data_IF_885655453000
#
_entry.id   IF_885655453000
#
_cell.length_a   1.000
_cell.length_b   1.000
_cell.length_c   1.000
_cell.angle_alpha   90.00
_cell.angle_beta   90.00
_cell.angle_gamma   90.00
#
_symmetry.space_group_name_H-M   'P 1'
#
loop_
_entity.id
_entity.type
_entity.pdbx_description
1 polymer ?
#
# COMPACT_ATOMS: atom_id res chain seq x y z
N UNK A 1 -2.50 -7.45 -14.50
CA UNK A 1 -3.94 -6.48 -13.71
C UNK A 1 -2.70 -5.67 -12.54
N UNK A 2 -2.32 -4.99 -12.60
CA UNK A 2 -1.81 -4.19 -11.79
C UNK A 2 -2.32 -2.93 -10.76
N UNK A 3 -2.00 -2.75 -9.53
CA UNK A 3 -2.38 -1.93 -8.61
C UNK A 3 -1.68 -0.77 -8.11
N UNK A 4 -1.55 0.36 -8.19
CA UNK A 4 -1.20 0.97 -7.41
C UNK A 4 -2.14 2.11 -6.04
N UNK A 5 -1.65 2.40 -4.99
CA UNK A 5 -1.67 3.08 -4.11
C UNK A 5 -0.89 3.86 -3.35
N UNK A 6 -1.34 5.14 -3.69
CA UNK A 6 -0.90 6.23 -2.85
C UNK A 6 -1.94 6.89 -1.31
N UNK A 7 -2.42 6.44 -1.44
CA UNK A 7 -3.64 6.74 0.09
C UNK A 7 -4.73 7.29 -0.13
N UNK A 8 -4.69 8.35 -1.29
CA UNK A 8 -5.80 9.24 -1.89
C UNK A 8 -6.34 8.31 -3.06
N UNK A 9 -5.21 8.15 -3.80
CA UNK A 9 -5.92 7.54 -5.08
C UNK A 9 -5.28 6.01 -5.08
N UNK A 10 -6.57 5.12 -5.57
CA UNK A 10 -6.42 3.82 -6.03
C UNK A 10 -6.28 3.81 -7.29
N UNK A 11 -5.52 3.27 -8.01
CA UNK A 11 -5.10 3.40 -9.82
C UNK A 11 -5.75 1.36 -9.76
N UNK A 12 -6.33 1.03 -10.65
CA UNK A 12 -6.46 -0.37 -11.18
C UNK A 12 -6.29 -0.22 -12.44
N UNK A 13 -4.94 -0.78 -12.90
CA UNK A 13 -4.69 -0.97 -14.46
C UNK A 13 -5.11 -2.58 -14.85
N UNK A 14 -5.59 -2.64 -15.62
CA UNK A 14 -6.61 -3.64 -16.48
C UNK A 14 -5.97 -3.38 -18.16
N UNK A 15 -6.05 -4.68 -18.95
CA UNK A 15 -5.74 -4.76 -20.04
C UNK A 15 -6.54 -3.62 -21.17
N UNK A 16 -5.93 -2.34 -21.74
CA UNK A 16 -6.57 -1.48 -22.20
C UNK A 16 -6.87 -0.43 -21.53
N UNK A 17 -7.29 -0.41 -20.26
CA UNK A 17 -7.02 1.16 -19.89
C UNK A 17 -6.50 0.62 -18.03
N UNK A 18 -6.69 1.72 -17.64
CA UNK A 18 -6.98 2.11 -15.98
C UNK A 18 -8.40 2.89 -15.35
N UNK A 19 -8.44 2.38 -14.16
CA UNK A 19 -9.46 2.59 -13.07
C UNK A 19 -8.95 3.24 -12.04
N UNK A 20 -9.30 5.05 -12.44
CA UNK A 20 -9.23 5.73 -11.11
C UNK A 20 -10.18 5.77 -10.06
N UNK A 21 -9.51 5.38 -9.06
CA UNK A 21 -10.72 5.45 -7.62
C UNK A 21 -9.95 7.13 -6.91
N UNK A 22 -10.81 7.52 -6.19
CA UNK A 22 -10.60 8.49 -5.54
C UNK A 22 -11.22 8.44 -4.31
N UNK A 23 -10.95 8.39 -2.95
CA UNK A 23 -11.44 7.98 -1.88
C UNK A 23 -12.63 7.53 -1.72
N UNK A 24 -12.17 6.26 -2.77
CA UNK A 24 -13.11 5.00 -2.87
C UNK A 24 -14.39 5.00 -3.65
N UNK A 25 -14.44 6.29 -4.35
CA UNK A 25 -15.27 6.19 -5.64
C UNK A 25 -15.11 6.04 -6.90
N UNK A 26 -15.79 5.47 -8.03
CA UNK A 26 -14.93 5.59 -9.41
C UNK A 26 -14.77 7.19 -9.80
N UNK A 27 -13.70 7.34 -10.24
CA UNK A 27 -13.28 9.29 -10.44
C UNK A 27 -13.36 8.75 -12.01
N UNK A 28 -12.43 8.39 -12.78
CA UNK A 28 -12.31 8.26 -14.15
C UNK A 28 -11.56 6.66 -14.58
N UNK A 29 -11.92 6.85 -16.09
CA UNK A 29 -11.62 5.29 -16.69
C UNK A 29 -11.11 5.92 -17.63
N UNK A 30 -9.42 5.73 -17.64
CA UNK A 30 -8.60 6.23 -18.85
C UNK A 30 -8.38 5.30 -19.22
N UNK A 31 -8.57 5.05 -20.77
CA UNK A 31 -8.36 4.07 -21.62
C UNK A 31 -6.89 4.07 -22.75
N UNK A 32 -6.39 3.36 -22.93
CA UNK A 32 -4.94 2.87 -22.70
C UNK A 32 -4.80 1.96 -23.49
N UNK A 33 -3.70 1.69 -24.64
CA UNK A 33 -4.11 0.04 -25.07
C UNK A 33 -2.70 -0.41 -25.27
N UNK A 34 -2.12 -0.55 -23.60
CA UNK A 34 -1.67 -1.07 -23.22
C UNK A 34 -1.61 -2.65 -22.33
N UNK A 35 -0.87 -3.55 -22.64
CA UNK A 35 -1.23 -4.61 -21.52
C UNK A 35 -0.24 -4.15 -19.88
N UNK A 36 -0.84 -4.21 -19.01
CA UNK A 36 -0.19 -3.83 -17.54
C UNK A 36 0.49 -4.73 -16.81
N UNK A 37 1.90 -4.97 -16.55
CA UNK A 37 2.34 -5.90 -15.89
C UNK A 37 2.94 -5.44 -14.34
N UNK A 38 2.99 -4.30 -14.23
CA UNK A 38 3.36 -3.72 -12.61
C UNK A 38 2.60 -2.02 -12.75
N UNK A 39 2.34 -1.92 -11.75
CA UNK A 39 2.17 -0.38 -11.31
C UNK A 39 2.68 -0.42 -9.87
N UNK A 40 2.73 1.26 -9.78
CA UNK A 40 3.52 1.83 -8.43
C UNK A 40 2.99 3.17 -8.59
N UNK A 41 2.62 3.37 -7.10
CA UNK A 41 3.22 5.11 -6.39
C UNK A 41 4.79 5.32 -6.12
N UNK A 42 5.14 6.08 -6.83
CA UNK A 42 6.76 6.73 -7.08
C UNK A 42 6.58 8.04 -6.75
N UNK A 43 7.96 8.43 -5.65
CA UNK A 43 8.15 9.80 -5.91
C UNK A 43 8.35 10.55 -7.16
N UNK A 44 8.06 11.27 -7.29
CA UNK A 44 8.53 12.33 -8.69
C UNK A 44 9.59 12.86 -8.89
N UNK A 45 10.50 11.92 -9.89
CA UNK A 45 11.79 12.56 -10.03
C UNK A 45 11.90 14.29 -9.54
N UNK A 46 11.26 15.15 -9.65
CA UNK A 46 11.33 17.01 -10.09
C UNK A 46 11.19 16.74 -8.22
N UNK A 47 11.12 16.19 -7.45
CA UNK A 47 10.93 15.93 -5.44
C UNK A 47 9.34 16.51 -5.39
N UNK A 48 8.57 16.63 -5.87
CA UNK A 48 7.41 17.10 -5.72
C UNK A 48 6.21 15.80 -5.47
N UNK A 49 6.26 15.77 -4.67
CA UNK A 49 4.84 14.37 -4.77
C UNK A 49 5.06 13.04 -5.01
N UNK A 50 4.16 12.68 -5.24
CA UNK A 50 3.63 11.24 -5.89
C UNK A 50 3.41 11.09 -7.10
N UNK A 51 3.75 10.27 -7.94
CA UNK A 51 3.10 9.57 -9.94
C UNK A 51 2.71 8.21 -9.07
N UNK A 52 1.49 7.77 -9.57
CA UNK A 52 1.01 6.95 -10.30
C UNK A 52 1.83 6.47 -11.65
N UNK A 53 2.39 5.41 -11.61
CA UNK A 53 3.22 4.90 -12.79
C UNK A 53 2.62 3.66 -12.80
N UNK A 54 2.75 3.55 -14.86
CA UNK A 54 2.34 1.28 -15.03
C UNK A 54 3.33 0.89 -15.14
N UNK A 55 3.50 -0.26 -15.66
CA UNK A 55 4.89 -0.49 -16.23
C UNK A 55 3.88 -1.75 -17.36
N UNK A 56 4.31 -1.41 -18.88
CA UNK A 56 3.33 -2.66 -19.80
C UNK A 56 3.94 -3.72 -19.91
N UNK A 57 3.68 -4.01 -21.00
CA UNK A 57 4.28 -5.71 -21.34
C UNK A 57 5.41 -4.90 -22.26
N UNK A 58 5.30 -4.12 -22.37
CA UNK A 58 6.93 -3.65 -23.73
C UNK A 58 7.54 -3.31 -22.84
N UNK A 59 7.48 -3.37 -21.52
CA UNK A 59 8.71 -2.35 -20.80
C UNK A 59 8.53 -1.11 -20.09
N UNK A 60 7.37 -0.36 -21.08
CA UNK A 60 7.79 1.36 -21.18
C UNK A 60 7.20 1.52 -19.83
N UNK A 61 7.69 2.40 -18.96
CA UNK A 61 7.07 3.20 -17.56
C UNK A 61 6.31 4.53 -18.23
N UNK A 62 5.11 4.13 -18.02
CA UNK A 62 4.00 5.37 -17.64
C UNK A 62 3.32 6.07 -16.96
N UNK A 63 3.45 7.49 -16.96
CA UNK A 63 2.78 7.88 -15.78
C UNK A 63 1.52 8.21 -16.20
N UNK A 64 0.51 7.97 -15.18
CA UNK A 64 -0.97 8.80 -15.29
C UNK A 64 -0.58 10.00 -14.79
N UNK A 65 -1.48 11.32 -15.17
CA UNK A 65 -1.50 12.40 -14.77
C UNK A 65 -2.87 12.29 -13.84
N UNK A 66 -2.55 13.63 -13.33
CA UNK A 66 -4.23 14.01 -12.59
C UNK A 66 -5.08 13.67 -13.19
N UNK A 67 -5.32 14.71 -15.04
CA UNK A 67 -5.72 14.59 -16.30
C UNK A 67 -4.86 14.71 -17.73
N UNK A 68 -5.98 13.71 -18.41
CA UNK A 68 -4.96 13.72 -20.10
C UNK A 68 -4.74 12.10 -19.76
N UNK A 69 -4.05 12.29 -20.52
CA UNK A 69 -3.44 10.78 -21.18
C UNK A 69 -2.40 10.22 -20.82
N UNK A 70 -1.87 8.37 -20.98
CA UNK A 70 -0.57 8.05 -20.23
C UNK A 70 0.74 8.84 -20.78
N UNK A 71 1.66 9.13 -19.98
CA UNK A 71 2.91 9.67 -20.56
C UNK A 71 4.09 8.93 -20.32
N UNK A 72 4.85 8.37 -21.26
CA UNK A 72 5.88 8.24 -20.79
C UNK A 72 7.70 8.16 -19.53
N UNK A 73 7.77 7.99 -18.81
CA UNK A 73 8.34 8.77 -17.66
C UNK A 73 9.88 7.78 -17.99
N UNK A 74 10.06 7.39 -18.29
CA UNK A 74 11.27 6.27 -17.95
C UNK A 74 12.76 7.33 -18.28
N UNK A 75 12.75 8.19 -18.75
CA UNK A 75 14.15 8.91 -19.07
C UNK A 75 14.08 9.79 -18.14
N UNK A 76 12.71 10.01 -17.30
CA UNK A 76 12.77 11.29 -16.04
C UNK A 76 13.38 10.46 -14.98
N UNK A 77 13.77 9.46 -14.82
CA UNK A 77 13.81 8.49 -13.93
C UNK A 77 15.59 8.20 -14.32
N UNK A 78 16.18 8.18 -15.34
CA UNK A 78 17.35 8.20 -15.76
C UNK A 78 17.41 6.92 -16.50
N UNK A 79 16.26 5.79 -17.06
CA UNK A 79 16.05 4.47 -17.10
C UNK A 79 16.86 4.45 -18.94
N UNK A 80 16.67 5.66 -19.35
CA UNK A 80 17.14 5.87 -21.21
C UNK A 80 16.55 4.64 -22.06
N UNK A 81 15.38 4.58 -21.84
CA UNK A 81 14.60 3.54 -22.78
C UNK A 81 14.61 2.33 -21.98
N UNK A 82 15.70 2.02 -21.23
CA UNK A 82 15.47 0.87 -20.95
C UNK A 82 14.10 0.11 -20.45
N UNK A 83 13.70 -1.73 -20.64
CA UNK A 83 12.52 -2.41 -20.61
C UNK A 83 12.67 -2.67 -19.12
N UNK A 84 11.56 -1.76 -18.67
CA UNK A 84 11.12 -1.65 -16.96
C UNK A 84 10.25 -3.09 -16.76
N UNK A 85 10.66 -3.76 -15.85
CA UNK A 85 10.01 -5.50 -15.70
C UNK A 85 9.47 -4.88 -14.17
N UNK A 86 9.21 -4.32 -13.43
CA UNK A 86 8.48 -3.56 -11.91
C UNK A 86 9.38 -2.26 -11.95
N UNK A 87 8.38 -1.65 -11.03
CA UNK A 87 8.81 -0.27 -9.97
C UNK A 87 8.56 -0.48 -8.90
N UNK A 88 9.25 0.18 -8.18
CA UNK A 88 8.72 0.51 -6.47
C UNK A 88 9.61 1.46 -5.68
N UNK A 89 8.83 1.91 -4.93
CA UNK A 89 9.52 3.20 -4.53
C UNK A 89 10.23 2.63 -3.20
N UNK A 90 11.34 3.54 -2.76
CA UNK A 90 12.20 3.40 -1.71
C UNK A 90 11.92 3.49 -0.18
N UNK A 91 10.05 3.92 0.37
CA UNK A 91 9.78 4.67 0.89
C UNK A 91 10.19 6.37 0.91
N UNK A 92 9.37 6.49 2.12
CA UNK A 92 9.50 7.88 2.99
C UNK A 92 9.41 7.95 4.01
N UNK A 93 10.27 8.06 5.29
CA UNK A 93 10.21 8.53 6.73
C UNK A 93 11.54 8.89 7.06
N UNK A 94 12.02 10.15 7.02
CA UNK A 94 13.59 10.45 7.67
C UNK A 94 14.64 9.75 7.24
N UNK A 95 15.10 8.50 6.64
CA UNK A 95 16.15 8.41 6.38
C UNK A 95 16.94 9.31 5.20
N UNK A 96 17.91 9.01 4.50
CA UNK A 96 18.63 9.59 3.69
C UNK A 96 17.84 9.04 2.09
N UNK A 97 17.45 9.45 1.25
CA UNK A 97 16.43 8.73 -0.16
C UNK A 97 15.46 8.50 -0.09
N UNK A 98 14.50 8.86 1.44
CA UNK A 98 13.16 9.54 1.52
C UNK A 98 12.43 9.79 0.38
N UNK A 99 12.74 9.58 -1.08
CA UNK A 99 11.93 10.06 -2.44
C UNK A 99 12.37 9.21 -3.63
N UNK A 100 13.39 8.24 -3.15
CA UNK A 100 13.61 7.44 -4.36
C UNK A 100 12.92 6.38 -4.61
N UNK A 101 13.60 5.51 -5.59
CA UNK A 101 12.52 4.91 -6.82
C UNK A 101 13.68 3.24 -7.00
N UNK A 102 13.05 2.29 -7.29
CA UNK A 102 13.87 1.29 -7.78
C UNK A 102 13.56 0.12 -8.84
N UNK A 103 14.29 0.13 -9.71
CA UNK A 103 13.49 -0.51 -11.19
C UNK A 103 13.92 -1.96 -11.37
N UNK A 104 13.12 -2.65 -11.43
CA UNK A 104 13.60 -4.03 -12.12
C UNK A 104 13.96 -4.07 -13.32
N UNK A 105 14.98 -4.16 -13.67
CA UNK A 105 15.45 -4.35 -15.61
C UNK A 105 15.61 -5.42 -15.90
N UNK A 106 15.70 -5.93 -17.76
CA UNK A 106 16.51 -7.15 -17.81
C UNK A 106 17.81 -7.42 -17.66
N UNK A 107 17.88 -8.03 -16.32
CA UNK A 107 19.73 -8.77 -15.73
C UNK A 107 20.46 -7.42 -15.01
N UNK A 108 19.08 -6.03 -15.07
CA UNK A 108 19.94 -5.13 -13.99
C UNK A 108 18.92 -4.74 -12.97
N UNK A 109 19.24 -3.89 -11.73
CA UNK A 109 18.62 -3.28 -11.06
C UNK A 109 19.49 -1.47 -11.26
N UNK A 110 17.75 -0.86 -11.01
CA UNK A 110 18.63 0.70 -11.03
C UNK A 110 17.45 1.46 -10.04
N UNK A 111 18.81 2.03 -9.17
CA UNK A 111 18.12 2.59 -8.03
C UNK A 111 18.47 4.41 -8.34
N UNK A 112 16.73 4.97 -8.63
CA UNK A 112 16.97 6.10 -9.16
C UNK A 112 16.65 6.99 -7.50
N UNK A 113 17.56 7.77 -6.63
CA UNK A 113 17.77 7.97 -5.28
C UNK A 113 17.46 9.74 -5.53
N UNK A 114 17.19 10.50 -6.54
CA UNK A 114 16.13 11.89 -6.45
C UNK A 114 17.60 12.50 -6.90
N UNK A 115 18.32 12.39 -7.19
CA UNK A 115 19.87 13.34 -7.54
C UNK A 115 20.42 11.92 -8.67
N UNK A 116 20.85 11.05 -8.39
CA UNK A 116 21.64 10.23 -9.59
C UNK A 116 20.70 8.84 -9.61
N UNK A 117 21.09 8.04 -10.81
CA UNK A 117 20.33 6.96 -10.89
C UNK A 117 21.78 6.12 -11.23
N UNK A 118 21.72 4.83 -9.55
CA UNK A 118 23.26 3.96 -9.97
C UNK A 118 22.24 2.92 -10.54
N UNK A 119 23.15 1.69 -11.56
CA UNK A 119 22.45 0.46 -11.97
C UNK A 119 23.34 -0.58 -11.43
N UNK A 120 23.02 -1.61 -11.26
CA UNK A 120 23.45 -2.91 -10.45
C UNK A 120 23.41 -3.95 -11.60
N UNK A 121 24.27 -4.39 -12.14
CA UNK A 121 24.75 -5.52 -13.07
C UNK A 121 24.10 -7.07 -11.99
N UNK A 122 23.16 -7.66 -12.42
CA UNK A 122 22.29 -8.95 -11.23
C UNK A 122 22.09 -10.50 -12.45
N UNK A 123 22.17 -10.01 -13.07
CA UNK A 123 21.35 -11.01 -14.21
C UNK A 123 20.27 -11.06 -13.74
N UNK A 124 18.89 -11.95 -14.25
CA UNK A 124 17.70 -12.06 -14.24
C UNK A 124 17.54 -12.25 -13.05
N UNK A 125 15.80 -11.70 -12.87
CA UNK A 125 15.47 -11.53 -11.25
C UNK A 125 14.55 -12.50 -11.24
N UNK A 126 14.55 -13.78 -10.12
CA UNK A 126 13.29 -14.18 -9.65
C UNK A 126 12.40 -14.05 -8.93
N UNK A 127 12.61 -12.53 -8.26
CA UNK A 127 12.13 -11.70 -7.10
C UNK A 127 12.74 -10.17 -6.99
N UNK A 128 11.49 -9.60 -6.86
CA UNK A 128 12.26 -8.36 -6.77
C UNK A 128 11.30 -7.57 -5.49
N UNK A 129 12.16 -6.78 -4.36
CA UNK A 129 10.98 -5.92 -3.58
C UNK A 129 12.10 -4.80 -3.05
N UNK A 130 11.44 -3.52 -2.58
CA UNK A 130 12.20 -2.43 -2.30
C UNK A 130 10.88 -1.41 -1.46
N UNK A 131 12.06 -0.75 -0.47
CA UNK A 131 11.30 -0.72 0.95
C UNK A 131 12.35 -0.32 2.20
N UNK A 132 12.13 1.00 2.63
CA UNK A 132 12.90 1.97 3.62
C UNK A 132 14.32 1.85 3.16
N UNK A 133 15.31 2.34 2.05
CA UNK A 133 16.33 2.78 1.57
C UNK A 133 16.77 1.06 1.03
N UNK A 134 16.35 0.00 0.77
CA UNK A 134 16.80 -0.94 0.38
C UNK A 134 15.95 -1.98 -0.08
N UNK A 135 16.99 -2.20 -1.17
CA UNK A 135 16.08 -3.11 -1.97
C UNK A 135 16.92 -4.86 -2.12
N UNK A 136 15.84 -5.46 -2.38
CA UNK A 136 15.93 -7.19 -2.06
C UNK A 136 15.45 -7.88 -3.55
N UNK A 137 16.50 -8.68 -3.59
CA UNK A 137 15.80 -9.29 -4.98
C UNK A 137 16.66 -10.70 -4.63
N UNK A 138 16.22 -11.66 -5.32
CA UNK A 138 16.44 -13.23 -5.10
C UNK A 138 17.06 -13.34 -7.22
N UNK A 139 18.03 -14.27 -7.11
CA UNK A 139 19.07 -14.92 -7.81
C UNK A 139 18.57 -16.49 -8.02
N UNK A 140 18.76 -17.18 -9.29
CA UNK A 140 18.95 -18.31 -9.34
C UNK A 140 19.82 -19.11 -8.33
N UNK A 141 20.61 -18.58 -7.62
CA UNK A 141 21.60 -19.10 -6.78
C UNK A 141 21.52 -18.23 -5.10
N UNK A 142 20.67 -17.61 -4.94
CA UNK A 142 20.14 -17.17 -3.40
C UNK A 142 19.57 -15.63 -3.44
N UNK A 143 19.02 -15.01 -2.22
CA UNK A 143 18.46 -13.98 -2.16
C UNK A 143 19.76 -13.12 -1.54
N UNK A 144 19.60 -11.39 -2.02
CA UNK A 144 20.37 -11.14 -1.47
C UNK A 144 19.50 -8.99 -1.14
N UNK A 145 20.37 -8.12 -0.80
CA UNK A 145 19.68 -7.04 -0.55
C UNK A 145 20.69 -6.03 -0.10
N UNK A 146 20.51 -5.13 -1.35
CA UNK A 146 21.10 -3.74 -1.43
C UNK A 146 21.03 -2.89 -0.04
N UNK A 147 21.82 -2.06 0.51
CA UNK A 147 21.69 -0.98 1.07
C UNK A 147 21.95 0.54 0.03
N UNK A 148 20.80 1.02 0.09
CA UNK A 148 21.23 2.26 -1.00
C UNK A 148 22.18 3.31 -0.58
N UNK A 149 21.76 3.69 0.15
CA UNK A 149 22.93 4.84 1.32
C UNK A 149 24.26 4.63 1.28
N UNK A 150 24.80 3.06 1.91
CA UNK A 150 25.74 2.22 1.90
C UNK A 150 26.49 2.07 0.78
N UNK A 151 25.52 1.50 -0.09
CA UNK A 151 25.84 0.81 -1.31
C UNK A 151 26.44 -0.89 -0.72
N UNK A 152 26.25 -1.09 0.41
CA UNK A 152 26.76 -2.57 1.12
C UNK A 152 25.32 -3.29 0.84
N UNK A 153 25.91 -4.64 -0.06
CA UNK A 153 25.21 -5.83 -0.64
C UNK A 153 25.57 -6.57 0.26
N UNK A 154 24.31 -6.96 1.05
CA UNK A 154 24.53 -8.71 2.21
C UNK A 154 23.61 -9.59 0.88
N UNK A 155 24.20 -10.97 1.20
CA UNK A 155 23.57 -12.01 0.82
C UNK A 155 23.23 -12.93 2.18
N UNK A 156 21.82 -13.35 1.96
CA UNK A 156 21.27 -14.02 2.79
C UNK A 156 21.31 -15.80 2.34
N UNK A 157 21.66 -16.99 3.21
CA UNK A 157 21.52 -18.30 2.86
C UNK A 157 19.61 -18.19 3.20
N UNK A 158 18.96 -18.92 1.67
CA UNK A 158 17.56 -19.79 2.87
C UNK A 158 17.38 -20.81 2.91
N UNK A 159 16.79 -21.01 3.92
CA UNK A 159 16.91 -22.51 4.83
C UNK A 159 16.22 -23.73 3.51
N UNK A 160 15.18 -23.57 2.86
CA UNK A 160 14.20 -24.35 2.74
C UNK A 160 14.02 -23.59 1.12
N UNK A 161 15.22 -23.86 0.24
CA UNK A 161 15.17 -23.65 -0.96
C UNK A 161 14.75 -22.63 -1.87
N UNK A 162 14.76 -22.30 -2.83
CA UNK A 162 14.97 -21.24 -3.98
C UNK A 162 13.62 -20.73 -4.10
N UNK A 163 13.14 -19.38 -4.54
CA UNK A 163 12.17 -19.11 -4.88
C UNK A 163 11.38 -17.86 -3.92
N UNK A 164 11.91 -16.86 -3.18
CA UNK A 164 11.31 -16.11 -2.40
C UNK A 164 10.43 -15.38 -2.64
N UNK A 165 9.04 -15.19 -2.30
CA UNK A 165 8.09 -14.02 -1.98
C UNK A 165 9.23 -13.00 -0.95
N UNK A 166 9.39 -11.96 -1.54
CA UNK A 166 10.41 -10.67 -0.69
C UNK A 166 9.13 -9.63 -0.69
N UNK A 167 9.60 -9.31 0.71
CA UNK A 167 8.74 -7.92 1.01
C UNK A 167 10.25 -7.10 1.66
N UNK A 168 9.95 -5.79 1.70
CA UNK A 168 11.16 -5.01 2.77
C UNK A 168 9.96 -3.88 3.43
N UNK A 169 10.02 -4.09 4.28
CA UNK A 169 9.17 -2.99 5.35
C UNK A 169 10.05 -1.72 5.20
N UNK A 170 9.54 -0.53 5.38
CA UNK A 170 9.16 0.94 5.54
C UNK A 170 10.53 1.36 6.57
N UNK A 171 11.29 -0.02 7.55
CA UNK A 171 11.97 0.31 8.32
C UNK A 171 13.17 -0.13 7.75
N UNK A 172 13.01 -0.65 6.59
CA UNK A 172 14.39 -1.07 5.50
C UNK A 172 14.75 -2.74 5.90
N UNK A 173 13.58 -3.66 6.88
CA UNK A 173 13.57 -5.01 7.36
C UNK A 173 12.90 -6.07 5.93
N UNK A 174 14.13 -6.96 5.98
CA UNK A 174 13.84 -7.71 4.61
C UNK A 174 12.68 -8.73 5.39
N UNK A 175 11.74 -9.13 4.72
CA UNK A 175 11.19 -10.44 4.40
C UNK A 175 11.52 -11.33 3.59
N UNK A 176 11.36 -12.70 3.45
CA UNK A 176 11.66 -13.85 2.38
C UNK A 176 10.69 -15.29 2.88
N UNK A 177 9.49 -15.21 2.03
CA UNK A 177 8.76 -16.71 2.18
C UNK A 177 9.31 -17.33 1.16
N UNK A 178 9.33 -18.85 1.97
CA UNK A 178 8.74 -19.94 0.80
C UNK A 178 7.89 -20.12 0.58
N UNK A 179 7.60 -21.91 0.00
CA UNK A 179 5.73 -21.97 -0.07
C UNK A 179 5.48 -22.47 1.47
N UNK A 180 6.76 -22.84 1.99
CA UNK A 180 6.85 -23.52 3.59
C UNK A 180 6.91 -22.62 5.20
N UNK A 181 7.48 -21.62 4.54
CA UNK A 181 8.21 -20.39 5.61
C UNK A 181 8.33 -18.78 5.91
N UNK A 182 8.14 -18.40 6.58
CA UNK A 182 7.96 -17.10 6.50
C UNK A 182 9.02 -16.82 7.24
N UNK A 183 10.42 -15.73 7.13
CA UNK A 183 11.60 -15.24 7.40
C UNK A 183 11.71 -13.62 7.86
N UNK A 184 11.69 -13.41 8.67
CA UNK A 184 12.27 -11.83 8.95
C UNK A 184 13.74 -11.66 9.21
N UNK A 185 14.05 -10.36 8.71
CA UNK A 185 15.37 -10.71 9.30
C UNK A 185 15.29 -9.58 10.56
N UNK A 186 16.45 -10.06 11.20
CA UNK A 186 16.61 -9.46 12.46
C UNK A 186 17.78 -8.62 12.82
N UNK A 187 17.80 -8.17 13.97
CA UNK A 187 19.22 -7.28 14.35
C UNK A 187 20.19 -6.83 13.74
N UNK A 188 20.70 -8.41 13.82
CA UNK A 188 22.29 -8.96 13.20
C UNK A 188 21.86 -8.94 11.55
N UNK A 189 20.94 -8.99 11.23
CA UNK A 189 20.96 -8.86 9.57
C UNK A 189 20.86 -10.56 9.27
N UNK A 190 20.11 -11.44 10.13
CA UNK A 190 20.47 -12.76 9.88
C UNK A 190 18.10 -13.34 10.07
N UNK A 191 18.58 -14.23 8.89
CA UNK A 191 16.81 -14.56 8.94
C UNK A 191 16.59 -15.46 9.89
N UNK A 192 15.69 -15.10 10.32
CA UNK A 192 14.93 -15.73 11.38
C UNK A 192 13.67 -16.07 10.89
N UNK A 193 13.11 -17.58 11.36
CA UNK A 193 11.70 -18.33 10.67
C UNK A 193 10.67 -17.50 11.81
N UNK A 194 9.56 -16.45 11.62
CA UNK A 194 8.71 -16.14 11.67
C UNK A 194 7.19 -16.96 11.93
N UNK A 195 7.15 -17.75 11.00
CA UNK A 195 5.72 -18.64 10.64
C UNK A 195 5.81 -19.82 9.90
N UNK A 196 5.65 -20.77 9.99
CA UNK A 196 5.63 -21.79 9.12
C UNK A 196 4.13 -22.06 8.57
N UNK A 197 3.88 -22.37 7.36
CA UNK A 197 3.14 -21.84 6.88
C UNK A 197 2.27 -23.40 7.29
N UNK A 198 0.88 -22.96 7.28
CA UNK A 198 -0.38 -23.97 7.52
C UNK A 198 -0.59 -25.03 6.38
N UNK A 199 -0.40 -24.25 5.17
CA UNK A 199 -0.36 -24.62 4.27
C UNK A 199 0.66 -24.07 2.92
N UNK A 200 0.35 -23.42 2.31
CA UNK A 200 1.52 -22.72 1.59
C UNK A 200 1.69 -21.34 1.33
N UNK A 201 2.48 -20.72 1.44
CA UNK A 201 2.32 -19.30 0.99
C UNK A 201 2.76 -18.89 -0.23
N UNK A 202 2.08 -18.07 -0.67
CA UNK A 202 1.74 -17.91 -2.10
C UNK A 202 1.79 -16.02 -2.63
N UNK A 203 1.44 -15.21 -2.00
CA UNK A 203 1.59 -14.02 -1.82
C UNK A 203 1.98 -13.46 -0.54
N UNK A 204 2.70 -12.08 -0.31
CA UNK A 204 3.88 -11.48 0.36
C UNK A 204 3.38 -9.61 -0.18
N UNK A 205 2.85 -8.98 0.96
CA UNK A 205 2.71 -7.68 0.87
C UNK A 205 3.20 -6.94 1.79
N UNK A 206 3.90 -5.30 2.04
CA UNK A 206 4.12 -4.44 3.43
C UNK A 206 3.03 -3.67 2.77
N UNK A 207 2.31 -3.39 3.85
CA UNK A 207 1.38 -2.48 4.12
C UNK A 207 1.62 -1.90 5.74
N UNK A 208 2.17 -0.51 5.79
CA UNK A 208 2.16 0.45 6.40
C UNK A 208 3.52 -0.19 7.10
N UNK A 209 2.62 -0.24 9.00
CA UNK A 209 3.79 -1.48 9.46
C UNK A 209 3.75 -2.54 9.74
N UNK A 210 2.32 -3.22 8.89
CA UNK A 210 2.12 -4.59 8.87
C UNK A 210 2.80 -5.00 7.40
N UNK A 211 2.76 -6.62 7.92
CA UNK A 211 2.94 -7.49 6.43
C UNK A 211 1.96 -8.85 6.62
N UNK A 212 1.26 -8.76 5.07
CA UNK A 212 0.20 -9.12 5.19
C UNK A 212 0.67 -10.44 4.18
N UNK A 213 0.07 -11.80 4.23
CA UNK A 213 0.51 -12.98 3.51
C UNK A 213 -0.28 -13.68 3.17
N UNK A 214 -0.63 -14.97 2.24
CA UNK A 214 -1.70 -15.67 1.97
C UNK A 214 -1.05 -17.08 1.89
N UNK A 215 -1.33 -17.82 2.82
CA UNK A 215 -1.54 -18.97 3.18
C UNK A 215 -2.60 -20.09 2.53
N UNK A 216 -2.66 -20.67 2.34
CA UNK A 216 -3.71 -21.73 1.14
C UNK A 216 -4.31 -20.36 0.91
N UNK A 217 -5.83 -20.71 1.31
CA UNK A 217 -6.94 -20.32 0.80
C UNK A 217 -7.03 -19.20 2.10
N UNK A 218 -6.36 -18.68 3.63
CA UNK A 218 -6.40 -17.96 4.26
C UNK A 218 -5.45 -16.57 4.30
N UNK A 219 -5.93 -15.44 4.53
CA UNK A 219 -5.37 -14.32 5.05
C UNK A 219 -4.57 -14.30 6.31
N UNK A 220 -3.40 -13.78 6.33
CA UNK A 220 -2.92 -13.47 7.21
C UNK A 220 -2.04 -11.98 7.65
N UNK A 221 -2.08 -11.78 8.56
CA UNK A 221 -1.32 -10.59 8.75
C UNK A 221 -0.10 -10.61 10.05
N UNK A 222 1.38 -9.95 9.61
CA UNK A 222 2.23 -10.05 10.92
C UNK A 222 2.66 -8.71 11.19
N UNK A 223 2.77 -8.64 12.51
CA UNK A 223 2.90 -7.27 12.86
C UNK A 223 3.86 -7.35 14.10
N UNK A 224 4.01 -6.25 14.74
CA UNK A 224 4.80 -6.30 16.33
C UNK A 224 4.10 -7.30 17.41
N UNK A 225 2.54 -7.91 17.49
CA UNK A 225 1.74 -8.63 17.85
C UNK A 225 1.98 -9.97 17.93
N UNK A 226 2.69 -10.39 16.51
CA UNK A 226 2.80 -11.82 15.63
C UNK A 226 1.51 -11.76 14.58
N UNK A 227 1.68 -12.98 14.23
CA UNK A 227 1.67 -13.61 13.08
C UNK A 227 -0.17 -14.21 13.50
N UNK A 228 -1.35 -13.42 12.65
CA UNK A 228 -2.81 -14.11 12.80
C UNK A 228 -3.53 -13.95 11.65
N UNK A 229 -4.28 -15.19 11.19
CA UNK A 229 -5.09 -15.46 9.89
C UNK A 229 -6.53 -15.12 10.09
N UNK A 230 -6.62 -15.17 8.94
CA UNK A 230 -8.32 -15.49 9.23
C UNK A 230 -9.24 -16.63 8.93
N UNK A 231 -9.94 -17.40 9.29
CA UNK A 231 -10.77 -18.13 8.93
C UNK A 231 -11.96 -18.17 8.17
N UNK A 232 -11.44 -18.96 7.08
CA UNK A 232 -12.63 -18.79 5.82
C UNK A 232 -12.41 -17.74 4.83
N UNK A 233 -11.05 -16.93 4.70
CA UNK A 233 -11.20 -15.94 3.80
C UNK A 233 -11.67 -16.36 2.44
N UNK A 234 -11.08 -17.70 1.93
CA UNK A 234 -10.98 -18.18 0.43
C UNK A 234 -10.17 -17.60 -0.64
N UNK A 235 -9.09 -17.28 -0.13
CA UNK A 235 -8.20 -16.64 -1.00
C UNK A 235 -7.97 -17.41 -2.56
N UNK A 236 -7.85 -16.88 -3.84
CA UNK A 236 -7.40 -17.80 -4.77
C UNK A 236 -6.15 -17.77 -4.87
N UNK A 237 -5.68 -18.88 -4.98
CA UNK A 237 -3.79 -19.24 -5.35
C UNK A 237 -3.16 -18.53 -6.05
N UNK A 238 -3.50 -17.75 -7.13
CA UNK A 238 -3.29 -16.84 -7.79
C UNK A 238 -3.28 -15.64 -7.84
N UNK A 239 -3.94 -14.90 -6.21
CA UNK A 239 -3.88 -13.65 -6.24
C UNK A 239 -3.09 -12.88 -5.83
N UNK A 240 -2.63 -11.23 -6.32
CA UNK A 240 -1.68 -10.70 -5.87
C UNK A 240 -2.40 -10.32 -4.54
N UNK A 241 -1.17 -10.12 -3.94
CA UNK A 241 -1.66 -8.78 -2.77
C UNK A 241 -1.12 -7.69 -2.82
N UNK A 242 -1.89 -6.47 -2.51
CA UNK A 242 -0.68 -5.48 -2.83
C UNK A 242 -1.05 -4.34 -1.60
N UNK A 243 -0.27 -3.74 -0.91
CA UNK A 243 -0.16 -3.12 0.22
C UNK A 243 -0.84 -1.70 -0.06
N UNK A 244 -1.62 -1.19 0.38
CA UNK A 244 -2.08 0.15 1.09
C UNK A 244 -1.44 0.90 1.58
N UNK A 245 -0.97 2.19 1.80
CA UNK A 245 -0.26 3.19 2.75
C UNK A 245 -0.83 3.23 4.25
N UNK A 246 -1.95 2.70 4.31
CA UNK A 246 -2.80 2.93 5.37
C UNK A 246 -2.81 1.91 6.34
N UNK A 247 -1.94 0.57 6.02
CA UNK A 247 -1.53 -0.55 6.28
C UNK A 247 -3.15 -1.56 6.04
N UNK A 248 -3.74 -1.65 5.30
CA UNK A 248 -5.06 -2.44 4.34
C UNK A 248 -4.01 -2.84 3.11
N UNK A 249 -4.51 -4.28 3.08
CA UNK A 249 -4.24 -4.87 1.34
C UNK A 249 -5.46 -4.84 0.97
N UNK A 250 -4.92 -4.73 -0.63
CA UNK A 250 -5.73 -5.18 -1.63
C UNK A 250 -5.26 -6.82 -2.32
N UNK A 251 -6.40 -7.49 -2.64
CA UNK A 251 -6.25 -8.24 -3.08
C UNK A 251 -6.59 -8.53 -4.55
N UNK A 252 -6.22 -8.52 -5.62
CA UNK A 252 -6.69 -8.44 -6.54
C UNK A 252 -6.08 -9.92 -7.26
N UNK A 253 -7.16 -10.72 -7.94
CA UNK A 253 -7.41 -11.91 -8.45
C UNK A 253 -8.87 -11.95 -9.49
N UNK A 254 -8.72 -12.59 -10.25
CA UNK A 254 -9.31 -13.14 -10.90
C UNK A 254 -10.11 -12.12 -11.57
N UNK A 255 -9.45 -10.86 -12.26
CA UNK A 255 -10.05 -9.52 -12.21
C UNK A 255 -10.76 -8.75 -11.66
N UNK A 256 -10.94 -9.09 -10.27
CA UNK A 256 -11.67 -8.72 -9.05
C UNK A 256 -10.90 -8.02 -8.27
N UNK A 257 -11.12 -6.76 -7.19
CA UNK A 257 -9.97 -6.21 -5.98
C UNK A 257 -11.17 -6.13 -4.97
N UNK A 258 -10.79 -6.20 -3.80
CA UNK A 258 -11.13 -7.31 -2.59
C UNK A 258 -10.14 -6.10 -1.87
N UNK A 259 -10.62 -5.36 -0.89
CA UNK A 259 -9.68 -4.88 0.09
C UNK A 259 -10.10 -5.61 1.64
N UNK A 260 -9.02 -6.03 2.07
CA UNK A 260 -8.98 -6.34 3.79
C UNK A 260 -8.23 -5.41 4.90
N UNK A 261 -9.10 -5.18 6.00
CA UNK A 261 -8.32 -4.11 6.86
C UNK A 261 -8.06 -5.71 8.20
N UNK A 262 -7.21 -5.39 8.80
CA UNK A 262 -6.91 -6.30 10.04
C UNK A 262 -7.75 -5.09 10.96
N UNK A 263 -8.82 -5.88 11.49
CA UNK A 263 -9.23 -5.88 12.62
C UNK A 263 -8.55 -5.90 13.86
N UNK A 264 -8.60 -4.71 15.05
CA UNK A 264 -8.21 -4.76 16.07
C UNK A 264 -9.30 -5.79 16.98
N UNK A 265 -9.08 -6.70 17.28
CA UNK A 265 -10.02 -7.59 17.61
C UNK A 265 -11.09 -7.30 18.89
N UNK A 266 -11.30 -6.23 18.91
CA UNK A 266 -12.71 -5.70 19.97
C UNK A 266 -13.46 -5.04 18.96
N UNK A 267 -14.36 -5.45 18.62
CA UNK A 267 -15.66 -4.66 17.51
C UNK A 267 -15.80 -3.55 18.34
N UNK A 268 -15.11 -2.51 17.15
CA UNK A 268 -15.37 -1.17 17.01
C UNK A 268 -16.93 -0.63 16.74
N UNK A 269 -17.40 0.08 17.47
CA UNK A 269 -18.46 0.50 16.97
C UNK A 269 -18.96 0.65 15.15
N UNK A 270 -20.20 0.01 14.98
CA UNK A 270 -20.92 0.26 13.66
C UNK A 270 -21.08 1.64 13.49
N UNK A 271 -21.12 1.74 12.24
CA UNK A 271 -21.83 3.19 11.98
C UNK A 271 -22.86 3.07 12.30
N UNK A 272 -24.07 2.56 12.67
CA UNK A 272 -25.33 2.31 13.26
C UNK A 272 -25.18 2.35 14.66
N UNK A 273 -24.12 2.30 15.48
CA UNK A 273 -23.50 3.33 16.89
C UNK A 273 -23.20 4.54 16.60
N UNK A 274 -22.54 5.41 15.53
CA UNK A 274 -22.08 6.50 15.56
C UNK A 274 -23.50 7.95 14.88
N UNK A 275 -24.45 6.93 14.40
CA UNK A 275 -25.52 7.37 12.94
C UNK A 275 -26.48 8.50 13.97
N UNK A 276 -26.92 7.87 15.33
CA UNK A 276 -27.79 8.88 16.20
C UNK A 276 -27.12 10.07 17.13
N UNK A 277 -25.74 9.73 17.12
CA UNK A 277 -24.94 10.79 17.53
C UNK A 277 -24.91 11.95 16.50
N UNK A 278 -24.92 11.16 15.31
CA UNK A 278 -24.70 12.45 13.38
C UNK A 278 -26.09 13.30 13.72
N UNK A 279 -27.03 12.28 13.80
CA UNK A 279 -28.20 13.21 13.22
C UNK A 279 -28.77 13.76 14.55
N UNK A 280 -28.31 13.80 15.73
CA UNK A 280 -28.54 14.80 16.95
C UNK A 280 -27.42 15.85 16.40
N UNK A 281 -26.46 15.62 16.52
CA UNK A 281 -25.66 16.93 16.95
C UNK A 281 -24.88 17.31 15.71
N UNK A 282 -24.91 16.48 14.80
CA UNK A 282 -23.71 17.03 13.43
C UNK A 282 -25.06 17.39 12.38
N UNK A 283 -25.77 16.39 12.03
CA UNK A 283 -26.49 16.71 10.34
C UNK A 283 -27.32 17.93 10.65
N UNK A 284 -27.50 18.89 11.65
CA UNK A 284 -28.28 19.84 11.39
C UNK A 284 -27.06 21.24 10.99
N UNK A 285 -25.97 21.22 10.65
CA UNK A 285 -25.07 21.99 10.25
C UNK A 285 -24.55 20.98 8.97
N UNK A 286 -24.13 19.86 9.06
CA UNK A 286 -23.21 18.73 8.02
C UNK A 286 -24.56 17.75 7.17
N UNK A 287 -25.10 18.77 6.62
CA UNK A 287 -26.33 17.76 5.57
C UNK A 287 -25.95 18.29 4.29
N UNK A 288 -26.17 17.34 3.68
CA UNK A 288 -25.90 18.02 1.85
C UNK A 288 -26.33 19.58 1.79
N UNK A 289 -25.57 20.54 1.57
CA UNK A 289 -25.61 22.19 1.08
C UNK A 289 -25.95 22.77 2.94
N UNK A 290 -25.58 21.71 4.15
CA UNK A 290 -25.53 22.53 4.89
C UNK A 290 -24.73 23.44 5.44
N UNK A 291 -24.70 24.99 6.40
CA UNK A 291 -23.64 25.69 6.65
C UNK A 291 -22.41 25.13 7.05
N UNK A 292 -22.17 24.17 7.34
CA UNK A 292 -21.06 23.49 7.91
C UNK A 292 -20.02 23.21 6.40
N UNK A 293 -20.35 23.42 5.46
CA UNK A 293 -19.65 23.30 4.14
C UNK A 293 -19.15 21.88 3.77
N UNK A 294 -19.17 20.55 4.80
CA UNK A 294 -19.04 19.57 4.59
C UNK A 294 -20.44 18.61 5.22
N UNK A 295 -20.61 17.54 4.32
CA UNK A 295 -21.66 16.75 4.21
C UNK A 295 -21.39 15.54 5.06
N UNK A 296 -21.70 15.39 6.71
CA UNK A 296 -21.41 14.23 7.25
C UNK A 296 -22.17 13.17 7.48
N UNK A 297 -23.62 13.30 6.22
CA UNK A 297 -24.47 12.30 6.77
C UNK A 297 -24.44 10.88 6.37
N UNK A 298 -23.34 10.62 5.94
CA UNK A 298 -22.90 8.90 5.64
C UNK A 298 -21.50 8.92 5.89
N UNK A 299 -21.69 7.18 6.36
CA UNK A 299 -20.71 6.44 6.87
C UNK A 299 -19.16 6.84 5.95
N UNK A 300 -19.97 6.54 4.54
CA UNK A 300 -18.36 6.85 3.71
C UNK A 300 -17.95 8.90 3.79
N UNK A 301 -18.22 9.41 3.97
CA UNK A 301 -18.66 10.85 4.34
C UNK A 301 -17.49 11.16 5.43
N UNK A 302 -17.23 10.53 6.60
CA UNK A 302 -16.40 10.31 7.72
C UNK A 302 -15.33 10.00 7.71
N UNK A 303 -14.98 9.18 6.60
CA UNK A 303 -13.79 7.89 6.16
C UNK A 303 -13.57 8.44 4.89
N UNK A 304 -13.91 9.16 3.95
CA UNK A 304 -13.41 9.77 2.93
C UNK A 304 -12.10 10.13 2.79
N UNK A 305 -11.79 11.17 3.91
CA UNK A 305 -10.45 11.48 3.86
C UNK A 305 -9.72 12.00 4.63
N UNK A 306 -8.22 11.61 5.20
CA UNK A 306 -7.63 11.76 6.63
C UNK A 306 -7.68 13.16 6.99
N UNK A 307 -7.87 14.07 6.11
CA UNK A 307 -7.96 15.60 6.45
C UNK A 307 -9.09 15.82 7.11
N UNK A 308 -10.23 15.30 6.83
CA UNK A 308 -11.32 15.72 7.28
C UNK A 308 -11.64 14.58 8.74
N UNK A 309 -10.72 13.56 8.63
CA UNK A 309 -11.01 12.58 10.00
C UNK A 309 -10.10 13.60 11.12
N UNK A 310 -8.65 14.13 10.58
CA UNK A 310 -8.29 15.26 11.63
C UNK A 310 -9.14 16.22 12.05
N UNK A 311 -9.23 16.89 11.57
CA UNK A 311 -10.29 18.04 11.82
C UNK A 311 -11.68 17.78 12.18
N UNK A 312 -12.32 16.57 12.44
CA UNK A 312 -12.66 16.32 13.38
C UNK A 312 -12.50 16.28 14.57
N UNK A 313 -11.28 15.10 14.98
CA UNK A 313 -10.41 14.58 15.72
C UNK A 313 -10.48 16.26 16.68
N UNK A 314 -9.84 17.09 15.69
CA UNK A 314 -9.24 18.05 16.68
C UNK A 314 -10.46 19.26 16.89
N UNK A 315 -10.99 19.14 16.37
CA UNK A 315 -12.42 20.32 16.37
C UNK A 315 -13.37 19.85 17.72
N UNK A 316 -13.63 18.27 17.78
CA UNK A 316 -14.67 17.23 18.41
C UNK A 316 -14.19 16.97 19.36
N UNK A 317 -13.03 16.16 19.26
CA UNK A 317 -12.46 15.61 20.68
C UNK A 317 -11.38 16.30 21.23
N UNK A 318 -10.42 17.58 20.87
CA UNK A 318 -9.25 17.71 21.51
C UNK A 318 -9.50 19.34 21.75
N UNK A 319 -10.42 20.34 21.21
CA UNK A 319 -10.29 21.61 21.11
C UNK A 319 -11.86 21.99 21.67
N UNK A 320 -12.45 20.73 21.16
CA UNK A 320 -14.06 20.64 21.58
C UNK A 320 -14.70 21.99 21.11
N UNK A 321 -14.78 22.59 19.87
CA UNK A 321 -15.20 24.08 19.48
C UNK A 321 -16.53 23.41 18.86
N UNK A 322 -16.09 22.42 18.16
CA UNK A 322 -17.53 21.81 17.60
C UNK A 322 -18.34 20.67 18.33
N UNK A 323 -19.80 20.38 18.15
CA UNK A 323 -20.65 21.19 17.28
C UNK A 323 -20.81 22.72 18.07
N UNK A 324 -21.68 23.75 17.82
CA UNK A 324 -21.74 25.40 18.11
C UNK A 324 -22.55 24.88 19.57
N UNK A 325 -22.95 25.88 20.53
CA UNK A 325 -23.48 25.87 21.81
C UNK A 325 -25.14 25.95 21.22
N UNK A 326 -25.78 25.12 22.33
CA UNK A 326 -27.29 24.17 21.79
C UNK A 326 -27.29 23.17 21.52
N UNK A 327 -25.70 22.53 20.98
CA UNK A 327 -25.62 20.70 20.59
C UNK A 327 -24.97 19.80 21.28
N UNK A 328 -25.08 20.15 23.12
CA UNK A 328 -23.77 18.99 22.92
C UNK A 328 -23.62 17.55 23.12
N UNK A 329 -22.37 17.46 22.66
CA UNK A 329 -21.43 16.08 22.35
C UNK A 329 -21.38 15.20 24.21
N UNK A 330 -21.85 14.45 24.75
CA UNK A 330 -21.81 14.14 25.57
C UNK A 330 -20.42 13.18 25.72
N UNK A 331 -19.27 13.16 26.91
CA UNK A 331 -18.46 12.15 26.50
C UNK A 331 -18.46 10.61 26.02
N UNK A 332 -19.57 10.13 26.56
CA UNK A 332 -19.74 8.82 25.46
C UNK A 332 -19.93 8.71 24.12
N UNK A 333 -20.84 10.13 23.72
CA UNK A 333 -20.88 10.28 22.33
C UNK A 333 -18.99 10.81 21.85
N UNK A 334 -18.22 11.75 22.37
CA UNK A 334 -16.96 11.58 21.90
C UNK A 334 -15.78 9.85 22.00
N UNK A 335 -16.64 9.55 22.96
CA UNK A 335 -15.91 8.14 22.78
C UNK A 335 -16.33 7.02 21.59
N UNK A 336 -17.57 7.33 21.11
CA UNK A 336 -17.57 6.45 19.98
C UNK A 336 -17.21 7.47 18.63
N UNK A 337 -17.49 8.43 18.67
CA UNK A 337 -17.12 9.89 17.74
C UNK A 337 -14.97 9.04 17.46
N UNK A 338 -14.65 9.48 18.42
CA UNK A 338 -13.24 8.65 18.46
C UNK A 338 -12.57 7.47 18.10
N UNK A 339 -13.59 6.57 18.39
CA UNK A 339 -13.53 5.08 18.04
C UNK A 339 -13.59 4.83 16.30
N UNK A 340 -14.59 5.44 15.71
CA UNK A 340 -15.19 5.58 14.18
C UNK A 340 -13.80 6.16 13.61
N UNK A 341 -13.48 7.43 13.90
CA UNK A 341 -12.62 8.46 12.93
C UNK A 341 -11.50 7.80 13.15
N UNK A 342 -10.75 6.83 14.14
CA UNK A 342 -10.00 5.96 14.19
C UNK A 342 -9.98 5.00 13.64
N UNK A 343 -10.90 4.35 12.56
CA UNK A 343 -11.44 3.48 11.73
C UNK A 343 -10.25 4.06 10.30
N UNK A 344 -9.99 2.81 9.67
CA UNK A 344 -9.57 2.65 8.34
C UNK A 344 -10.95 3.14 7.54
N UNK A 345 -10.94 4.34 6.28
CA UNK A 345 -12.38 4.10 5.71
C UNK A 345 -12.58 2.77 4.97
N UNK A 346 -14.05 2.53 4.96
CA UNK A 346 -14.85 1.52 4.51
C UNK A 346 -15.04 1.64 2.86
N UNK A 347 -14.03 0.29 2.48
CA UNK A 347 -14.37 -0.08 0.89
C UNK A 347 -15.88 0.08 0.87
N UNK A 348 -15.80 0.66 -0.31
CA UNK A 348 -17.20 0.89 -1.11
C UNK A 348 -17.82 -1.05 -1.30
N UNK A 349 -19.17 -1.29 -0.81
CA UNK A 349 -20.09 -2.29 -1.55
C UNK A 349 -20.64 -1.78 -2.66
N UNK A 350 -20.56 -3.15 -3.67
CA UNK A 350 -20.32 -2.91 -4.75
C UNK A 350 -21.64 -2.27 -5.65
#
# INVERSE_FOLDING_TARGET
>A
RAVADDGRRVVLFHDGAAAVFVDGALARVERAPHRWVSAAALPAPDGHGTWIVGVDAEGRLLRLPGQGAFEPVADRYGLERAPVRAALGLGGGGAPFAGGAAFALDGEIAVADGATVTRYATGPLAAFAAGGGRVAFALGDGLRALDVATRALRSYPLPDGPAPLLAVTGAGRLLAATPAALYEEDAAGVLRLRLRASAALHALAVAGDRVWFADGDELGVLDATGARETRGARLPRGGKLIGSPGGDVWLLASGALRRFSAGDGDAAPAWDDLAPVVARACAPCHLPGGEGGVDLSTPAAWTTTTTLRESIARRVLEERTMPPPGRPLSEADRARIRAFVGRPGPAGSP
#
